data_IF_550755155028
#
_entry.id   IF_550755155028
#
_cell.length_a   1.000
_cell.length_b   1.000
_cell.length_c   1.000
_cell.angle_alpha   90.00
_cell.angle_beta   90.00
_cell.angle_gamma   90.00
#
_symmetry.space_group_name_H-M   'P 1'
#
loop_
_entity.id
_entity.type
_entity.pdbx_description
1 polymer ?
#
# COMPACT_ATOMS: atom_id res chain seq x y z
N UNK A 1 14.01 -22.60 13.59
CA UNK A 1 12.89 -22.12 13.93
C UNK A 1 12.61 -21.43 12.13
N UNK A 2 11.55 -21.60 11.80
CA UNK A 2 11.09 -21.01 10.21
C UNK A 2 11.15 -19.56 10.03
N UNK A 3 12.44 -18.45 10.31
CA UNK A 3 11.83 -17.45 9.62
C UNK A 3 11.14 -17.44 8.43
N UNK A 4 9.69 -17.48 8.68
CA UNK A 4 8.61 -16.71 7.90
C UNK A 4 9.09 -15.02 7.68
N UNK A 5 9.05 -14.86 6.50
CA UNK A 5 9.29 -13.09 6.24
C UNK A 5 7.90 -12.76 6.58
N UNK A 6 7.87 -11.67 7.46
CA UNK A 6 6.81 -11.07 7.81
C UNK A 6 6.54 -9.77 7.47
N UNK A 7 7.44 -9.36 6.82
CA UNK A 7 7.50 -7.67 5.60
C UNK A 7 6.05 -7.49 5.32
N UNK A 8 5.55 -9.08 4.37
CA UNK A 8 3.95 -8.68 3.71
C UNK A 8 3.05 -8.33 5.00
N UNK A 9 3.01 -9.17 5.94
CA UNK A 9 2.23 -9.03 6.61
C UNK A 9 1.97 -7.69 7.46
N UNK A 10 3.54 -7.35 7.67
CA UNK A 10 3.50 -5.75 7.81
C UNK A 10 2.81 -4.53 7.45
N UNK A 11 3.58 -4.65 5.74
CA UNK A 11 3.02 -3.82 4.74
C UNK A 11 1.38 -3.27 4.74
N UNK A 12 0.56 -5.34 4.90
CA UNK A 12 -0.82 -5.42 5.04
C UNK A 12 -1.32 -4.40 6.23
N UNK A 13 -0.73 -4.38 7.52
CA UNK A 13 -1.39 -3.73 8.34
C UNK A 13 -1.21 -2.22 8.05
N UNK A 14 0.13 -1.99 7.92
CA UNK A 14 0.64 -0.52 8.38
C UNK A 14 -0.58 -0.02 6.89
N UNK A 15 -0.66 -0.43 5.78
CA UNK A 15 -1.36 0.08 4.75
C UNK A 15 -2.74 0.15 5.05
N UNK A 16 -3.72 -0.59 6.03
CA UNK A 16 -4.70 -0.80 6.71
C UNK A 16 -4.95 0.51 7.94
N UNK A 17 -4.02 0.73 8.28
CA UNK A 17 -4.01 1.48 9.19
C UNK A 17 -3.93 3.06 8.27
N UNK A 18 -3.33 3.05 7.60
CA UNK A 18 -2.85 4.75 7.27
C UNK A 18 -4.64 4.53 5.81
N UNK A 19 -5.15 3.93 5.75
CA UNK A 19 -6.34 3.48 5.08
C UNK A 19 -7.54 4.38 6.62
N UNK A 20 -7.40 3.40 7.35
CA UNK A 20 -8.40 3.41 8.42
C UNK A 20 -8.51 4.95 9.02
N UNK A 21 -7.00 5.07 9.30
CA UNK A 21 -6.69 6.52 9.79
C UNK A 21 -7.64 7.76 9.30
N UNK A 22 -7.10 8.12 7.70
CA UNK A 22 -7.82 8.97 6.84
C UNK A 22 -9.13 8.55 6.29
N UNK A 23 -9.82 7.77 6.53
CA UNK A 23 -10.85 7.57 6.72
C UNK A 23 -12.03 8.51 8.26
N UNK A 24 -11.08 7.30 9.16
CA UNK A 24 -11.97 7.78 10.03
C UNK A 24 -11.84 9.32 10.69
N UNK A 25 -10.15 10.13 10.50
CA UNK A 25 -9.94 11.73 10.78
C UNK A 25 -10.23 12.82 9.81
N UNK A 26 -10.71 12.25 8.41
CA UNK A 26 -10.48 13.07 6.92
C UNK A 26 -12.33 13.17 6.55
N UNK A 27 -12.60 12.11 5.98
CA UNK A 27 -13.49 11.25 5.41
C UNK A 27 -14.38 11.79 6.01
N UNK A 28 -14.66 11.31 7.79
CA UNK A 28 -15.80 11.47 8.05
C UNK A 28 -16.65 12.97 8.23
N UNK A 29 -15.79 13.86 8.36
CA UNK A 29 -15.76 15.52 8.25
C UNK A 29 -16.41 15.72 6.94
N UNK A 30 -15.87 15.50 5.62
CA UNK A 30 -16.34 15.52 4.76
C UNK A 30 -17.28 15.43 4.23
N UNK A 31 -18.04 14.07 5.30
CA UNK A 31 -19.70 13.81 4.41
C UNK A 31 -20.51 14.51 5.17
N UNK A 32 -20.26 14.98 6.79
CA UNK A 32 -20.68 16.35 7.49
C UNK A 32 -21.04 17.19 6.20
N UNK A 33 -20.09 17.79 6.41
CA UNK A 33 -19.89 19.04 5.52
C UNK A 33 -20.33 19.12 4.38
N UNK A 34 -20.59 18.14 3.49
CA UNK A 34 -21.49 17.56 2.26
C UNK A 34 -22.24 17.56 2.08
N UNK A 35 -22.94 16.60 3.38
CA UNK A 35 -24.41 16.32 3.49
C UNK A 35 -24.92 17.86 3.99
N UNK A 36 -24.89 18.71 4.74
CA UNK A 36 -24.90 19.72 5.11
C UNK A 36 -25.49 21.01 3.84
N UNK A 37 -24.03 20.79 3.06
CA UNK A 37 -24.43 21.35 1.50
C UNK A 37 -25.36 21.33 0.70
N UNK A 38 -25.50 19.80 0.24
CA UNK A 38 -26.48 19.30 -0.20
C UNK A 38 -27.58 19.06 0.20
N UNK A 39 -27.77 19.37 1.29
CA UNK A 39 -29.77 19.86 2.02
C UNK A 39 -30.26 21.30 1.90
N UNK A 40 -28.81 22.55 1.57
CA UNK A 40 -28.83 23.78 1.66
C UNK A 40 -28.96 24.11 0.40
N UNK A 41 -28.91 23.05 -0.68
CA UNK A 41 -29.02 23.27 -2.17
C UNK A 41 -30.28 22.69 -2.73
N UNK A 42 -31.04 21.45 -1.81
CA UNK A 42 -32.10 20.67 -2.17
C UNK A 42 -32.71 22.11 -1.72
N UNK A 43 -32.90 22.78 -0.43
CA UNK A 43 -34.12 23.77 0.17
C UNK A 43 -33.97 25.00 -1.06
N UNK A 44 -32.82 25.14 -1.41
CA UNK A 44 -32.98 26.80 -2.38
C UNK A 44 -33.20 26.22 -3.65
N UNK A 45 -32.92 24.96 -4.03
CA UNK A 45 -33.68 24.26 -5.29
C UNK A 45 -35.18 24.26 -5.24
N UNK A 46 -35.84 23.73 -4.01
CA UNK A 46 -37.06 23.77 -3.66
C UNK A 46 -38.24 24.77 -3.78
N UNK A 47 -37.22 25.92 -3.12
CA UNK A 47 -38.13 27.14 -3.03
C UNK A 47 -38.01 27.69 -4.82
N UNK A 48 -37.58 27.61 -5.46
CA UNK A 48 -36.95 27.96 -6.54
C UNK A 48 -37.78 27.37 -7.79
N UNK A 49 -38.10 26.20 -7.88
CA UNK A 49 -38.60 25.27 -8.67
C UNK A 49 -40.41 24.45 -8.37
N UNK A 50 -40.01 24.15 -6.85
CA UNK A 50 -41.17 23.56 -6.26
C UNK A 50 -40.98 22.23 -6.48
N UNK A 51 -40.08 21.51 -6.68
CA UNK A 51 -39.82 20.23 -6.99
C UNK A 51 -38.51 19.83 -6.06
N UNK A 52 -38.85 18.28 -5.89
CA UNK A 52 -37.45 18.27 -5.02
C UNK A 52 -36.27 17.64 -5.88
N UNK A 53 -34.73 18.23 -5.34
CA UNK A 53 -34.01 18.09 -6.32
C UNK A 53 -33.81 16.27 -6.15
N UNK A 54 -33.76 15.36 -7.14
CA UNK A 54 -33.02 14.37 -7.08
C UNK A 54 -31.70 13.70 -6.95
N UNK A 55 -30.98 13.11 -6.29
CA UNK A 55 -29.76 13.23 -5.51
C UNK A 55 -28.72 12.95 -7.05
N UNK A 56 -29.12 11.52 -7.52
CA UNK A 56 -28.16 11.11 -7.96
C UNK A 56 -27.53 11.89 -9.44
N UNK A 57 -28.91 12.53 -10.07
CA UNK A 57 -28.60 13.27 -11.18
C UNK A 57 -27.27 14.51 -10.92
N UNK A 58 -28.02 15.02 -9.83
CA UNK A 58 -27.43 16.04 -9.11
C UNK A 58 -25.94 15.88 -8.88
N UNK A 59 -25.80 14.33 -8.27
CA UNK A 59 -24.38 14.11 -8.18
C UNK A 59 -23.20 14.35 -9.31
N UNK A 60 -24.04 13.13 -10.23
CA UNK A 60 -23.63 13.02 -11.89
C UNK A 60 -22.97 14.32 -12.46
N UNK A 61 -24.22 15.45 -12.34
CA UNK A 61 -23.91 16.55 -12.90
C UNK A 61 -22.94 17.37 -12.20
N UNK A 62 -22.87 17.11 -10.39
CA UNK A 62 -21.83 18.01 -10.09
C UNK A 62 -20.24 17.40 -10.13
N UNK A 63 -19.93 16.10 -10.21
CA UNK A 63 -18.89 15.50 -10.52
C UNK A 63 -18.38 16.04 -12.04
N UNK A 64 -19.35 16.20 -13.19
CA UNK A 64 -18.43 17.02 -14.13
C UNK A 64 -18.04 18.06 -14.04
N UNK A 65 -18.87 18.86 -13.40
CA UNK A 65 -18.55 21.04 -13.15
C UNK A 65 -17.88 21.19 -11.92
N UNK A 66 -16.67 21.67 -12.90
CA UNK A 66 -15.56 21.95 -12.25
C UNK A 66 -16.01 22.93 -10.78
N UNK A 67 -16.88 24.14 -10.85
CA UNK A 67 -17.47 24.82 -9.94
C UNK A 67 -18.21 24.25 -8.84
N UNK A 68 -18.85 22.78 -8.92
CA UNK A 68 -19.51 22.41 -8.23
C UNK A 68 -18.38 21.43 -6.92
N UNK A 69 -17.54 20.83 -7.93
CA UNK A 69 -16.82 20.32 -7.15
C UNK A 69 -15.68 21.26 -5.90
N UNK A 70 -15.23 22.43 -6.51
CA UNK A 70 -14.91 23.42 -5.69
C UNK A 70 -15.87 23.65 -4.54
N UNK A 71 -17.03 23.91 -4.75
CA UNK A 71 -17.86 24.55 -3.55
C UNK A 71 -17.60 23.36 -2.64
N UNK A 72 -17.62 22.30 -3.25
CA UNK A 72 -17.99 20.80 -2.01
C UNK A 72 -16.39 20.57 -1.33
N UNK A 73 -15.44 20.89 -2.16
CA UNK A 73 -14.02 21.09 -1.33
C UNK A 73 -14.02 22.42 -0.65
N UNK A 74 -14.22 23.50 -0.74
CA UNK A 74 -14.49 24.60 -0.15
C UNK A 74 -15.14 24.62 1.00
N UNK A 75 -16.20 23.37 1.09
CA UNK A 75 -17.39 23.73 2.26
C UNK A 75 -16.71 22.70 3.17
N UNK A 76 -15.63 21.66 2.68
CA UNK A 76 -14.94 20.71 3.68
C UNK A 76 -14.47 21.37 4.67
N UNK A 77 -13.38 22.63 4.31
CA UNK A 77 -12.91 23.81 5.26
C UNK A 77 -11.58 23.27 5.52
N UNK A 78 -11.34 22.11 4.88
CA UNK A 78 -9.72 21.73 5.55
C UNK A 78 -8.47 22.14 4.97
N UNK A 79 -7.30 23.13 5.66
CA UNK A 79 -6.56 23.20 5.23
C UNK A 79 -5.28 22.17 3.82
N UNK A 80 -5.36 22.95 2.85
CA UNK A 80 -4.83 22.32 2.16
C UNK A 80 -3.81 21.10 2.28
N UNK A 81 -3.17 21.47 3.02
CA UNK A 81 -1.50 19.86 3.09
C UNK A 81 -2.52 19.05 4.44
N UNK A 82 -3.51 19.09 4.92
CA UNK A 82 -4.35 17.95 5.72
C UNK A 82 -5.09 17.29 4.19
N UNK A 83 -5.28 17.94 3.43
CA UNK A 83 -6.06 17.24 1.90
C UNK A 83 -4.83 16.46 1.67
N UNK A 84 -3.79 16.59 1.37
CA UNK A 84 -2.52 16.31 0.81
C UNK A 84 -2.17 14.97 2.00
N UNK A 85 -1.97 15.32 3.12
CA UNK A 85 -1.73 14.30 3.69
C UNK A 85 -2.53 13.10 3.67
N UNK A 86 -3.85 13.27 3.72
CA UNK A 86 -5.26 12.37 3.95
C UNK A 86 -4.89 11.34 2.31
N UNK A 87 -4.74 12.39 1.24
CA UNK A 87 -4.79 11.74 0.12
C UNK A 87 -3.48 10.37 0.04
N UNK A 88 -2.11 11.40 0.15
CA UNK A 88 -1.00 10.06 0.37
C UNK A 88 -1.56 9.24 1.21
N UNK A 89 -1.81 9.27 2.06
CA UNK A 89 -1.81 8.09 3.07
C UNK A 89 -3.01 6.97 2.62
N UNK A 90 -3.75 7.83 2.17
CA UNK A 90 -4.94 6.53 1.03
C UNK A 90 -4.09 5.52 -0.13
N UNK A 91 -3.80 6.51 -0.71
CA UNK A 91 -2.53 6.27 -2.00
C UNK A 91 -1.34 5.28 -1.27
N UNK A 92 -0.84 5.72 -0.30
CA UNK A 92 0.20 4.99 0.13
C UNK A 92 -0.50 3.40 0.65
N UNK A 93 -1.36 3.56 1.59
CA UNK A 93 -2.15 2.46 1.84
C UNK A 93 -2.74 1.72 1.56
N UNK A 94 -3.11 1.91 -0.41
CA UNK A 94 -3.64 1.16 -0.78
C UNK A 94 -2.51 0.76 -1.48
N UNK A 95 -1.19 1.31 -2.22
CA UNK A 95 0.46 0.21 -2.55
C UNK A 95 0.60 -0.46 -1.72
N UNK A 96 0.31 0.07 -0.23
CA UNK A 96 1.26 -0.89 0.41
C UNK A 96 0.21 -2.52 0.41
N UNK A 97 -1.26 -2.31 0.76
CA UNK A 97 -2.13 -3.54 0.81
C UNK A 97 -1.92 -4.15 -0.20
N UNK A 98 -1.79 -3.66 -1.70
CA UNK A 98 -1.62 -4.10 -2.92
C UNK A 98 -0.58 -4.74 -3.30
N UNK A 99 0.71 -4.21 -2.93
CA UNK A 99 2.23 -4.59 -2.80
C UNK A 99 2.52 -5.82 -1.86
N UNK A 100 1.78 -5.85 -0.76
CA UNK A 100 1.51 -6.90 0.41
C UNK A 100 1.12 -8.05 -0.03
N UNK A 101 -0.06 -8.26 -1.03
CA UNK A 101 -0.75 -9.22 -1.65
C UNK A 101 0.05 -9.93 -3.08
N UNK A 102 0.51 -9.00 -3.77
CA UNK A 102 1.36 -9.36 -4.94
C UNK A 102 2.85 -9.79 -4.63
N UNK A 103 3.42 -9.62 -3.15
CA UNK A 103 4.84 -9.86 -2.48
C UNK A 103 4.59 -11.36 -2.21
N UNK A 104 4.79 -12.64 -3.21
CA UNK A 104 5.40 -13.59 -3.20
C UNK A 104 6.43 -13.80 -2.34
N UNK A 105 6.87 -14.10 -0.90
CA UNK A 105 7.57 -14.45 -0.38
C UNK A 105 8.85 -15.54 -1.13
N UNK A 106 9.85 -15.56 -1.25
CA UNK A 106 10.58 -16.19 -1.88
C UNK A 106 10.08 -17.59 -1.26
N UNK A 107 10.04 -18.84 -2.14
CA UNK A 107 9.73 -20.22 -1.51
C UNK A 107 11.12 -20.31 -0.37
N UNK A 108 10.92 -21.14 0.38
CA UNK A 108 11.89 -21.06 1.50
C UNK A 108 12.71 -22.05 0.81
N UNK A 109 12.55 -23.18 -0.18
CA UNK A 109 13.44 -23.94 -0.89
C UNK A 109 14.22 -23.01 -1.57
N UNK A 110 13.92 -21.59 -2.21
CA UNK A 110 14.69 -21.28 -3.48
C UNK A 110 15.59 -20.42 -2.38
N UNK A 111 15.17 -20.10 -1.52
CA UNK A 111 16.29 -19.01 -0.52
C UNK A 111 17.30 -20.17 0.43
N UNK A 112 17.05 -21.61 0.69
CA UNK A 112 18.26 -22.20 1.05
C UNK A 112 18.86 -22.61 -0.03
N UNK A 113 18.15 -23.02 -1.39
CA UNK A 113 19.28 -23.10 -2.30
C UNK A 113 20.26 -22.08 -2.62
N UNK A 114 20.14 -20.52 -2.46
CA UNK A 114 20.69 -19.68 -2.76
C UNK A 114 21.54 -19.60 -1.80
N UNK A 115 21.23 -20.05 -0.71
CA UNK A 115 22.46 -19.56 0.92
C UNK A 115 23.31 -20.74 0.79
N UNK A 116 23.13 -22.16 0.12
CA UNK A 116 23.51 -22.99 0.31
C UNK A 116 24.71 -23.34 -0.76
N UNK A 117 24.12 -22.73 -2.07
CA UNK A 117 25.22 -22.61 -3.25
C UNK A 117 26.14 -21.51 -3.21
N UNK A 118 25.71 -20.47 -2.25
CA UNK A 118 26.77 -19.16 -1.87
C UNK A 118 27.94 -19.78 -0.88
N UNK A 119 27.69 -20.63 -0.06
CA UNK A 119 28.23 -21.29 0.70
C UNK A 119 28.83 -22.40 -0.11
N UNK A 120 28.16 -23.15 -0.83
CA UNK A 120 29.70 -23.97 -1.70
C UNK A 120 30.45 -23.55 -2.18
N UNK A 121 30.15 -22.22 -2.98
CA UNK A 121 31.19 -21.71 -3.51
C UNK A 121 32.14 -20.93 -2.48
N UNK A 122 32.24 -20.52 -1.63
CA UNK A 122 33.06 -20.27 -0.52
C UNK A 122 34.00 -21.01 -0.34
N UNK A 123 33.14 -22.69 -0.22
CA UNK A 123 33.99 -23.95 0.42
C UNK A 123 34.92 -24.19 -0.80
N UNK A 124 34.09 -24.03 -2.21
CA UNK A 124 35.89 -24.23 -3.18
C UNK A 124 36.34 -23.37 -3.17
N UNK A 125 36.40 -22.06 -3.20
CA UNK A 125 37.34 -20.88 -2.82
C UNK A 125 38.43 -21.28 -1.84
N UNK A 126 37.98 -21.73 -0.35
CA UNK A 126 38.73 -22.18 0.60
C UNK A 126 39.46 -23.34 0.62
N UNK A 127 38.73 -24.73 -0.34
CA UNK A 127 39.33 -25.70 -0.58
C UNK A 127 40.13 -26.02 -1.43
N UNK A 128 40.45 -24.97 -2.54
CA UNK A 128 40.87 -24.95 -3.93
C UNK A 128 42.88 -24.47 -3.67
N UNK A 129 43.03 -24.69 -1.88
CA UNK A 129 44.36 -24.60 -1.35
C UNK A 129 44.62 -25.84 -1.87
N UNK A 130 45.40 -26.72 -2.74
CA UNK A 130 45.95 -27.83 -2.19
C UNK A 130 45.81 -28.09 -1.15
N UNK A 131 45.86 -29.54 -1.02
CA UNK A 131 46.25 -30.56 0.34
C UNK A 131 47.75 -30.23 0.42
N UNK A 132 48.49 -29.23 0.96
CA UNK A 132 49.88 -29.36 1.64
C UNK A 132 49.91 -30.64 2.91
N UNK A 133 50.15 -31.94 2.14
CA UNK A 133 50.81 -32.76 3.15
C UNK A 133 50.30 -34.05 2.15
N UNK A 134 51.28 -34.57 1.72
CA UNK A 134 51.62 -35.91 1.13
C UNK A 134 50.95 -37.35 0.73
N UNK A 135 50.09 -37.89 0.60
CA UNK A 135 50.34 -39.49 0.07
C UNK A 135 50.99 -39.96 -0.68
N UNK A 136 52.32 -40.11 -0.50
CA UNK A 136 53.00 -40.88 -0.93
C UNK A 136 52.46 -41.83 -1.65
N UNK A 137 52.57 -42.20 -2.95
CA UNK A 137 51.94 -43.49 -2.95
C UNK A 137 53.22 -44.45 -2.99
N UNK A 138 53.56 -45.03 -1.72
CA UNK A 138 54.30 -46.54 -1.74
C UNK A 138 54.16 -47.32 -3.10
N UNK A 139 55.03 -47.50 -4.18
CA UNK A 139 55.14 -48.68 -5.04
C UNK A 139 55.32 -50.03 -3.89
N UNK A 140 54.71 -51.06 -4.36
CA UNK A 140 55.72 -52.21 -3.76
C UNK A 140 56.90 -52.71 -4.31
N UNK A 141 58.04 -52.48 -4.04
CA UNK A 141 59.39 -53.23 -4.30
C UNK A 141 58.86 -54.71 -4.97
N UNK A 142 59.30 -55.28 -6.23
CA UNK A 142 58.81 -56.26 -6.60
C UNK A 142 61.06 -56.85 -6.90
#
# INVERSE_FOLDING_TARGET
MMHVDQRPRLLFMIGLALIATSLMTGYSDAAEAWTRLFKSIQEQYHARSGAQLEPLSYASDCVTRASCRRAYMNAWGVPWWELLLLHTNVILGLIFVGFSRFWRPEPWSFRRARVDAGRMDEWREKSSRQPTGTLRVVRPKG
#
